data_IF_550877929376
#
_entry.id   IF_550877929376
#
_cell.length_a   1.000
_cell.length_b   1.000
_cell.length_c   1.000
_cell.angle_alpha   90.00
_cell.angle_beta   90.00
_cell.angle_gamma   90.00
#
_symmetry.space_group_name_H-M   'P 1'
#
loop_
_entity.id
_entity.type
_entity.pdbx_description
1 polymer ?
#
# COMPACT_ATOMS: atom_id res chain seq x y z
N UNK A 1 -21.65 -4.50 -37.65
CA UNK A 1 -21.14 -3.91 -36.25
C UNK A 1 -20.98 -5.17 -35.13
N UNK A 2 -19.91 -5.43 -34.87
CA UNK A 2 -19.64 -6.62 -33.98
C UNK A 2 -20.27 -6.21 -32.63
N UNK A 3 -21.09 -6.67 -31.85
CA UNK A 3 -21.82 -6.46 -30.60
C UNK A 3 -20.48 -6.68 -29.59
N UNK A 4 -20.61 -4.74 -29.23
CA UNK A 4 -19.55 -4.47 -27.89
C UNK A 4 -19.88 -4.93 -26.61
N UNK A 5 -19.68 -6.11 -25.84
CA UNK A 5 -19.68 -6.14 -24.82
C UNK A 5 -19.53 -5.70 -23.62
N UNK A 6 -20.45 -4.53 -22.52
CA UNK A 6 -19.92 -4.41 -21.64
C UNK A 6 -20.38 -4.44 -20.74
N UNK A 7 -19.69 -4.54 -19.57
CA UNK A 7 -19.36 -5.03 -18.12
C UNK A 7 -20.20 -4.23 -17.50
N UNK A 8 -21.25 -5.10 -16.41
CA UNK A 8 -22.19 -3.89 -15.82
C UNK A 8 -21.52 -2.82 -14.79
N UNK A 9 -20.34 -3.22 -14.58
CA UNK A 9 -19.01 -2.06 -14.14
C UNK A 9 -18.00 -1.92 -15.28
N UNK A 10 -18.43 -0.36 -15.36
CA UNK A 10 -17.40 0.23 -16.31
C UNK A 10 -17.37 1.53 -15.96
N UNK A 11 -16.25 2.24 -16.68
CA UNK A 11 -15.80 3.98 -16.98
C UNK A 11 -15.29 4.17 -17.96
N UNK A 12 -16.82 4.99 -18.38
CA UNK A 12 -16.28 6.02 -19.59
C UNK A 12 -15.67 7.07 -19.28
N UNK A 13 -14.62 7.72 -20.08
CA UNK A 13 -13.67 8.63 -19.93
C UNK A 13 -14.31 9.56 -20.28
N UNK A 14 -15.43 9.94 -20.97
CA UNK A 14 -16.50 10.86 -21.31
C UNK A 14 -16.50 12.10 -20.24
N UNK A 15 -16.55 13.24 -20.53
CA UNK A 15 -16.35 13.83 -19.69
C UNK A 15 -15.39 13.60 -18.57
N UNK A 16 -14.59 13.05 -18.50
CA UNK A 16 -13.08 13.67 -17.57
C UNK A 16 -12.55 14.28 -17.64
N UNK A 17 -11.91 15.64 -17.22
CA UNK A 17 -10.90 16.55 -16.83
C UNK A 17 -9.67 16.12 -17.55
N UNK A 18 -9.46 14.92 -17.27
CA UNK A 18 -7.68 14.36 -17.80
C UNK A 18 -7.96 13.99 -19.04
N UNK A 19 -8.97 13.67 -20.20
CA UNK A 19 -9.20 12.78 -21.12
C UNK A 19 -8.74 13.96 -22.45
N UNK A 20 -7.55 13.47 -23.10
CA UNK A 20 -7.15 14.10 -24.65
C UNK A 20 -7.73 13.38 -25.73
N UNK A 21 -8.07 14.39 -25.80
CA UNK A 21 -8.92 14.17 -27.53
C UNK A 21 -8.42 14.80 -28.90
N UNK A 22 -8.39 14.17 -30.03
CA UNK A 22 -7.73 15.09 -31.18
C UNK A 22 -8.80 14.38 -31.95
N UNK A 23 -9.58 15.49 -32.81
CA UNK A 23 -9.82 15.20 -34.14
C UNK A 23 -11.06 13.81 -33.75
N UNK A 24 -12.41 14.40 -32.48
CA UNK A 24 -13.20 13.64 -32.35
C UNK A 24 -13.15 12.60 -31.62
N UNK A 25 -11.51 11.80 -31.32
CA UNK A 25 -11.43 10.85 -30.85
C UNK A 25 -10.30 11.06 -29.28
N UNK A 26 -11.04 10.24 -28.61
CA UNK A 26 -9.93 10.39 -27.22
C UNK A 26 -8.41 9.40 -27.52
N UNK A 27 -7.73 9.91 -27.61
CA UNK A 27 -6.20 9.44 -27.79
C UNK A 27 -5.09 9.03 -26.50
N UNK A 28 -5.59 9.99 -25.48
CA UNK A 28 -4.72 9.55 -24.15
C UNK A 28 -5.63 10.15 -22.91
N UNK A 29 -5.18 9.88 -22.04
CA UNK A 29 -5.20 10.28 -20.48
C UNK A 29 -3.87 11.25 -20.21
N UNK A 30 -3.95 12.35 -19.64
CA UNK A 30 -3.29 13.24 -18.91
C UNK A 30 -2.17 12.33 -17.66
N UNK A 31 -3.43 11.78 -17.26
CA UNK A 31 -2.70 10.67 -15.99
C UNK A 31 -2.07 9.37 -16.38
N UNK A 32 -1.92 8.91 -17.45
CA UNK A 32 -1.50 7.75 -17.95
C UNK A 32 -2.41 6.83 -17.94
N UNK A 33 -3.58 6.96 -17.22
CA UNK A 33 -4.26 5.53 -16.40
C UNK A 33 -4.52 4.83 -17.49
N UNK A 34 -4.86 4.89 -18.95
CA UNK A 34 -5.44 4.14 -19.64
C UNK A 34 -4.35 3.03 -20.59
N UNK A 35 -3.11 3.55 -20.37
CA UNK A 35 -1.88 2.21 -20.23
C UNK A 35 -1.77 1.52 -19.28
N UNK A 36 -1.93 2.26 -17.92
CA UNK A 36 -1.78 1.41 -16.82
C UNK A 36 -3.08 0.32 -16.84
N UNK A 37 -4.37 0.49 -17.28
CA UNK A 37 -5.19 -0.35 -17.11
C UNK A 37 -4.84 -0.89 -18.39
N UNK A 38 -4.48 -0.74 -19.59
CA UNK A 38 -4.02 -1.57 -20.75
C UNK A 38 -2.51 -2.85 -20.32
N UNK A 39 -1.93 -2.37 -19.34
CA UNK A 39 -0.98 -2.98 -18.93
C UNK A 39 -1.52 -3.89 -17.91
N UNK A 40 -2.03 -4.02 -17.20
CA UNK A 40 -2.96 -4.59 -15.98
C UNK A 40 -4.15 -5.45 -16.86
N UNK A 41 -3.87 -6.03 -18.43
CA UNK A 41 -4.97 -6.89 -19.16
C UNK A 41 -6.31 -6.08 -18.38
N UNK A 42 -6.71 -5.08 -18.60
CA UNK A 42 -7.98 -4.55 -18.44
C UNK A 42 -8.21 -4.22 -20.11
N UNK A 43 -9.82 -4.58 -20.61
CA UNK A 43 -9.99 -4.20 -21.68
C UNK A 43 -10.43 -2.88 -21.65
N UNK A 44 -9.76 -1.98 -22.64
CA UNK A 44 -10.30 -0.58 -23.12
C UNK A 44 -10.78 -0.40 -24.53
N UNK A 45 -12.08 -0.17 -24.89
CA UNK A 45 -12.88 -0.10 -25.62
C UNK A 45 -12.81 1.87 -26.23
N UNK A 46 -13.06 1.87 -27.83
CA UNK A 46 -13.30 2.59 -28.13
C UNK A 46 -14.81 2.88 -28.68
N UNK A 47 -15.55 3.87 -27.92
CA UNK A 47 -16.83 3.86 -27.67
C UNK A 47 -17.36 5.48 -28.80
N UNK A 48 -18.36 5.30 -29.92
CA UNK A 48 -18.89 6.46 -29.99
C UNK A 48 -20.00 6.88 -29.93
N UNK A 49 -20.00 8.01 -28.68
CA UNK A 49 -21.49 8.73 -28.08
C UNK A 49 -22.26 9.34 -29.12
N UNK A 50 -23.35 9.80 -29.21
CA UNK A 50 -23.99 10.49 -29.33
C UNK A 50 -23.93 11.30 -30.03
N UNK A 51 -22.85 12.18 -29.44
CA UNK A 51 -22.10 13.89 -29.56
C UNK A 51 -21.07 13.32 -30.83
N UNK A 52 -21.10 11.98 -31.88
CA UNK A 52 -20.11 12.11 -32.49
C UNK A 52 -18.77 11.63 -32.22
N UNK A 53 -18.19 11.92 -30.94
CA UNK A 53 -16.66 11.96 -30.52
C UNK A 53 -16.86 10.11 -29.78
N UNK A 54 -15.89 9.83 -30.24
CA UNK A 54 -14.72 8.65 -29.73
C UNK A 54 -14.07 9.09 -28.56
N UNK A 55 -15.18 8.14 -27.62
CA UNK A 55 -13.85 8.14 -25.99
C UNK A 55 -13.63 6.23 -25.63
N UNK A 56 -12.90 6.52 -24.76
CA UNK A 56 -12.27 5.23 -24.00
C UNK A 56 -13.18 4.81 -23.26
N UNK A 57 -13.22 3.41 -23.04
CA UNK A 57 -14.24 3.15 -22.05
C UNK A 57 -13.49 1.91 -21.07
N UNK A 58 -13.04 1.59 -19.64
CA UNK A 58 -12.29 0.91 -19.37
C UNK A 58 -13.63 0.09 -18.82
N UNK A 59 -13.40 -1.34 -19.35
CA UNK A 59 -14.01 -2.38 -19.31
C UNK A 59 -14.27 -3.17 -17.70
N UNK A 60 -15.05 -3.36 -17.16
CA UNK A 60 -14.93 -4.35 -16.00
C UNK A 60 -14.14 -3.64 -14.97
N UNK A 61 -14.18 -2.42 -15.21
CA UNK A 61 -13.30 -1.52 -13.85
C UNK A 61 -13.82 -0.22 -13.65
N UNK A 62 -13.86 0.35 -12.37
CA UNK A 62 -13.99 1.91 -11.50
C UNK A 62 -12.77 2.15 -12.00
N UNK A 63 -12.74 3.49 -12.70
CA UNK A 63 -11.49 4.30 -12.56
C UNK A 63 -11.01 5.70 -11.33
N UNK A 64 -10.76 4.97 -10.62
CA UNK A 64 -10.66 6.10 -9.50
C UNK A 64 -10.01 7.31 -9.58
N UNK A 65 -9.13 7.70 -10.70
CA UNK A 65 -8.96 8.69 -11.50
C UNK A 65 -10.08 9.99 -11.86
N UNK A 66 -11.17 9.17 -12.34
CA UNK A 66 -12.43 9.80 -13.14
C UNK A 66 -12.84 11.20 -12.40
N UNK A 67 -12.37 12.22 -12.97
CA UNK A 67 -12.94 13.59 -12.50
C UNK A 67 -13.69 14.32 -14.00
N UNK A 68 -14.91 14.37 -13.33
CA UNK A 68 -15.93 15.41 -13.53
C UNK A 68 -16.00 16.66 -13.48
N UNK A 69 -15.49 17.72 -14.37
CA UNK A 69 -15.34 19.23 -14.43
C UNK A 69 -15.80 19.98 -13.07
N UNK A 70 -16.87 19.48 -12.93
CA UNK A 70 -17.79 20.11 -11.74
C UNK A 70 -17.31 19.94 -10.32
N UNK A 71 -16.38 18.70 -10.18
CA UNK A 71 -16.30 18.16 -8.86
C UNK A 71 -14.35 19.16 -8.60
N UNK A 72 -14.01 19.49 -10.19
CA UNK A 72 -12.76 20.06 -10.05
C UNK A 72 -12.41 21.85 -10.38
N UNK A 73 -14.08 22.60 -10.79
CA UNK A 73 -14.02 23.80 -10.39
C UNK A 73 -12.98 24.40 -9.18
N UNK A 74 -13.55 24.16 -7.91
CA UNK A 74 -12.71 24.56 -7.06
C UNK A 74 -11.30 24.70 -6.86
N UNK A 75 -10.88 24.41 -7.82
CA UNK A 75 -9.02 24.10 -8.29
C UNK A 75 -8.68 24.33 -8.90
N UNK A 76 -7.04 25.16 -8.57
CA UNK A 76 -6.82 25.75 -10.18
C UNK A 76 -6.55 24.59 -11.03
N UNK A 77 -6.55 24.96 -12.46
CA UNK A 77 -6.26 23.63 -13.45
C UNK A 77 -5.12 23.50 -13.11
N UNK A 78 -4.12 24.27 -13.09
CA UNK A 78 -2.49 23.73 -12.52
C UNK A 78 -2.10 22.86 -11.60
N UNK A 79 -3.60 22.67 -10.88
CA UNK A 79 -3.36 21.60 -9.85
C UNK A 79 -3.97 19.99 -9.97
N UNK A 80 -4.60 20.57 -10.94
CA UNK A 80 -5.93 18.87 -10.84
C UNK A 80 -5.37 17.33 -10.61
N UNK A 81 -4.23 17.55 -11.68
CA UNK A 81 -3.34 16.47 -11.56
C UNK A 81 -2.52 16.11 -10.07
N UNK A 82 -2.03 16.77 -10.01
CA UNK A 82 -1.32 16.83 -8.06
C UNK A 82 -2.75 16.11 -7.76
N UNK A 83 -3.98 17.19 -7.33
CA UNK A 83 -4.59 17.14 -6.60
C UNK A 83 -5.50 15.25 -6.57
N UNK A 84 -5.92 15.09 -7.86
CA UNK A 84 -5.96 13.76 -7.80
C UNK A 84 -5.24 12.88 -7.32
N UNK A 85 -3.72 12.81 -7.69
CA UNK A 85 -2.39 11.99 -7.14
C UNK A 85 -2.69 11.88 -5.77
N UNK A 86 -3.25 12.75 -5.34
CA UNK A 86 -2.96 12.77 -3.61
C UNK A 86 -4.23 12.14 -3.01
N UNK A 87 -5.01 12.48 -3.63
CA UNK A 87 -6.62 11.84 -3.12
C UNK A 87 -6.43 10.05 -3.54
N UNK A 88 -5.66 10.07 -4.71
CA UNK A 88 -5.46 8.30 -5.06
C UNK A 88 -4.70 7.30 -4.96
N UNK A 89 -3.59 7.64 -3.75
CA UNK A 89 -2.87 7.19 -2.41
C UNK A 89 -3.38 6.13 -1.77
N UNK A 90 -3.31 4.83 -1.95
CA UNK A 90 -3.23 4.06 -0.82
C UNK A 90 -2.57 4.53 0.80
N UNK A 91 -3.08 4.93 1.49
CA UNK A 91 -2.44 5.49 2.53
C UNK A 91 -1.98 4.06 3.52
N UNK A 92 -0.91 3.52 4.21
CA UNK A 92 -1.15 2.80 5.26
C UNK A 92 -0.07 2.91 6.16
N UNK A 93 0.02 1.85 7.13
CA UNK A 93 1.03 1.89 8.33
C UNK A 93 2.39 0.86 7.91
N UNK A 94 3.30 1.54 8.07
CA UNK A 94 4.58 0.39 8.08
C UNK A 94 5.01 -0.28 9.64
N UNK A 95 5.14 -1.15 10.04
CA UNK A 95 5.59 -1.97 11.13
C UNK A 95 7.01 -2.27 10.95
N UNK A 96 8.06 -1.51 11.19
CA UNK A 96 9.37 -2.29 11.32
C UNK A 96 10.08 -2.86 12.63
N UNK A 97 9.94 -4.26 12.54
CA UNK A 97 10.99 -4.55 13.68
C UNK A 97 12.30 -4.52 13.39
N UNK A 98 12.72 -4.07 14.70
CA UNK A 98 14.24 -3.63 14.96
C UNK A 98 14.40 -4.97 15.94
N UNK A 99 14.93 -5.88 15.27
CA UNK A 99 15.51 -7.28 15.95
C UNK A 99 16.90 -7.03 16.71
N UNK A 100 17.05 -8.15 17.94
CA UNK A 100 18.20 -7.90 18.87
C UNK A 100 19.89 -7.78 18.44
N UNK A 101 19.79 -8.27 17.28
CA UNK A 101 21.48 -7.73 16.42
C UNK A 101 21.51 -6.88 15.65
N UNK A 102 20.52 -6.00 14.79
CA UNK A 102 20.14 -5.44 13.72
C UNK A 102 20.85 -4.15 14.37
N UNK A 103 21.79 -3.78 13.48
CA UNK A 103 22.44 -2.24 13.82
C UNK A 103 21.63 -0.83 13.69
N UNK A 104 22.11 -0.07 14.43
CA UNK A 104 21.32 1.69 13.75
C UNK A 104 21.46 1.63 12.33
N UNK A 105 23.07 1.46 11.67
CA UNK A 105 23.01 1.65 10.21
C UNK A 105 21.66 0.81 9.46
N UNK A 106 21.53 -0.22 10.01
CA UNK A 106 20.45 -1.10 9.09
C UNK A 106 19.27 -0.15 9.82
N UNK A 107 18.79 0.16 10.69
CA UNK A 107 17.70 0.93 11.28
C UNK A 107 17.38 1.82 9.92
N UNK A 108 18.51 2.72 10.25
CA UNK A 108 18.58 4.07 9.31
C UNK A 108 18.84 3.71 7.96
N UNK A 109 19.01 2.54 7.18
CA UNK A 109 18.97 2.02 5.87
C UNK A 109 17.29 1.87 5.77
N UNK A 110 16.71 1.12 6.53
CA UNK A 110 15.65 0.98 6.46
C UNK A 110 14.47 1.84 6.42
N UNK A 111 14.70 2.69 7.31
CA UNK A 111 13.89 3.79 7.67
C UNK A 111 13.78 4.76 5.98
N UNK A 112 15.04 5.29 5.79
CA UNK A 112 15.42 5.78 4.51
C UNK A 112 14.77 4.87 2.99
N UNK A 113 14.42 3.86 3.40
CA UNK A 113 13.73 3.17 2.09
C UNK A 113 12.76 3.27 2.67
N UNK A 114 12.00 3.11 3.41
CA UNK A 114 10.85 3.71 3.60
C UNK A 114 10.18 5.07 3.18
N UNK A 115 11.26 5.92 3.27
CA UNK A 115 10.76 7.41 3.04
C UNK A 115 10.98 7.91 1.71
N UNK A 116 12.01 7.01 1.00
CA UNK A 116 12.21 6.84 -0.34
C UNK A 116 11.06 6.96 -1.62
N UNK A 117 10.32 5.71 -1.11
CA UNK A 117 9.19 5.36 -1.44
C UNK A 117 8.25 6.10 -2.52
N UNK A 118 7.72 5.92 -3.42
CA UNK A 118 6.64 6.83 -4.60
C UNK A 118 5.29 7.42 -3.54
N UNK A 119 5.43 6.38 -2.57
CA UNK A 119 4.09 6.52 -1.74
C UNK A 119 4.98 6.11 -0.13
N UNK A 120 4.95 7.09 0.35
CA UNK A 120 5.13 7.37 1.95
C UNK A 120 4.64 6.42 3.03
N UNK A 121 4.72 5.89 4.03
CA UNK A 121 4.01 5.18 4.58
C UNK A 121 3.07 6.25 5.48
N UNK A 122 2.24 6.47 5.81
CA UNK A 122 1.32 7.75 6.68
C UNK A 122 1.78 7.63 8.46
N UNK A 123 2.06 6.35 8.77
CA UNK A 123 2.44 6.02 9.88
C UNK A 123 3.25 4.77 9.97
N UNK A 124 4.51 5.07 10.56
CA UNK A 124 5.25 4.06 10.88
C UNK A 124 5.73 4.02 12.42
N UNK A 125 5.74 2.54 12.42
CA UNK A 125 5.74 1.94 13.82
C UNK A 125 6.99 1.47 13.70
N UNK A 126 7.96 1.53 14.83
CA UNK A 126 9.54 0.93 15.23
C UNK A 126 8.70 -0.13 16.13
N UNK A 127 9.02 -1.14 16.28
CA UNK A 127 8.46 -2.38 17.01
C UNK A 127 9.98 -2.88 17.22
N UNK A 128 10.70 -2.04 18.70
CA UNK A 128 11.81 -2.44 19.30
C UNK A 128 12.46 -3.57 20.25
N UNK A 129 12.32 -4.83 20.24
CA UNK A 129 13.15 -5.99 20.53
C UNK A 129 14.59 -5.45 21.26
N UNK A 130 15.22 -4.58 20.81
CA UNK A 130 16.58 -4.60 21.55
C UNK A 130 16.63 -3.56 22.53
N UNK A 131 16.46 -4.76 24.09
CA UNK A 131 16.73 -4.31 25.31
C UNK A 131 17.83 -4.16 25.51
N UNK A 132 18.63 -2.57 25.31
CA UNK A 132 19.45 -2.32 25.62
C UNK A 132 20.88 -3.06 25.82
N UNK A 133 20.76 -2.91 24.29
CA UNK A 133 22.48 -3.01 23.86
C UNK A 133 22.13 -2.70 22.05
N UNK A 134 22.57 -1.76 21.84
CA UNK A 134 22.50 -1.56 20.49
C UNK A 134 24.11 -1.23 19.96
N UNK A 135 24.34 -1.73 18.55
CA UNK A 135 25.83 -1.89 17.82
C UNK A 135 25.61 -0.86 17.25
N UNK A 136 26.61 0.57 17.69
CA UNK A 136 27.09 1.64 16.53
C UNK A 136 27.31 1.22 15.41
N UNK A 137 28.39 0.41 15.57
CA UNK A 137 29.30 -0.35 14.70
C UNK A 137 29.76 -1.72 14.43
N UNK A 138 29.61 -2.53 13.36
CA UNK A 138 30.48 -3.62 13.50
C UNK A 138 31.64 -4.00 14.65
N UNK A 139 30.97 -4.50 15.84
CA UNK A 139 32.05 -4.72 16.80
C UNK A 139 32.79 -3.73 17.88
N UNK A 140 32.07 -2.90 18.23
CA UNK A 140 31.51 -2.23 19.72
C UNK A 140 30.35 -2.36 19.78
N UNK A 141 29.82 -2.54 21.70
CA UNK A 141 28.55 -2.49 22.10
C UNK A 141 28.86 -1.25 22.64
N UNK A 142 28.65 -0.04 22.11
CA UNK A 142 27.78 1.20 22.83
C UNK A 142 26.23 1.44 22.51
N UNK A 143 25.94 1.61 24.08
CA UNK A 143 24.11 1.48 23.66
C UNK A 143 23.66 2.69 23.08
N UNK A 144 22.53 3.00 22.58
CA UNK A 144 22.16 3.71 21.88
C UNK A 144 20.97 4.45 22.34
N UNK A 145 20.30 5.42 23.09
CA UNK A 145 19.17 5.63 23.75
C UNK A 145 17.92 5.66 23.21
N UNK A 146 16.54 5.20 23.14
CA UNK A 146 15.60 5.55 22.99
C UNK A 146 15.51 6.69 22.35
N UNK A 147 15.86 7.96 22.82
CA UNK A 147 15.75 8.98 22.15
C UNK A 147 16.61 9.47 21.25
N UNK A 148 17.42 8.29 20.87
CA UNK A 148 18.43 8.86 19.42
C UNK A 148 17.43 7.73 18.27
N UNK A 149 16.93 7.12 19.18
CA UNK A 149 15.43 6.65 17.96
C UNK A 149 14.85 7.29 17.49
N UNK A 150 14.21 7.92 18.81
CA UNK A 150 13.03 9.29 18.51
C UNK A 150 13.36 9.99 17.43
N UNK A 151 14.38 10.71 17.89
CA UNK A 151 15.45 11.99 16.87
C UNK A 151 15.34 10.99 15.38
N UNK A 152 15.78 9.69 15.17
CA UNK A 152 15.98 9.17 14.12
C UNK A 152 14.95 9.17 13.30
N UNK A 153 13.87 8.91 14.18
CA UNK A 153 12.38 9.05 13.48
C UNK A 153 11.86 9.97 13.00
N UNK A 154 11.93 11.38 13.83
CA UNK A 154 11.66 13.01 13.62
C UNK A 154 12.34 12.87 12.21
N UNK A 155 13.60 12.94 12.54
CA UNK A 155 14.65 13.06 11.22
C UNK A 155 14.17 12.53 9.36
N UNK A 156 12.88 11.95 9.76
CA UNK A 156 12.96 11.12 8.45
C UNK A 156 11.53 11.71 7.97
N UNK A 157 10.70 12.48 8.98
CA UNK A 157 9.26 14.00 8.38
C UNK A 157 8.34 13.02 8.04
N UNK A 158 8.41 11.85 8.52
CA UNK A 158 6.82 10.63 8.05
C UNK A 158 6.02 11.90 8.73
N UNK A 159 4.54 11.45 8.32
CA UNK A 159 3.35 11.74 8.85
C UNK A 159 3.13 11.66 10.32
N UNK A 160 3.30 10.93 10.72
CA UNK A 160 3.20 9.58 11.51
C UNK A 160 4.33 9.02 12.49
N UNK A 161 4.93 8.85 13.56
CA UNK A 161 5.57 7.88 13.72
C UNK A 161 5.45 7.49 15.15
N UNK A 162 5.41 5.78 15.51
CA UNK A 162 5.67 6.08 16.95
C UNK A 162 7.26 4.68 17.29
N UNK A 163 7.56 4.30 18.41
CA UNK A 163 8.38 3.87 19.02
C UNK A 163 7.25 2.89 20.10
N UNK A 164 7.58 1.43 19.76
CA UNK A 164 7.01 0.59 21.07
C UNK A 164 8.15 -0.20 21.19
N UNK A 165 8.59 0.09 22.47
CA UNK A 165 9.82 -0.72 22.99
C UNK A 165 8.76 -2.09 23.81
N UNK A 166 9.12 -3.43 23.54
CA UNK A 166 8.40 -4.29 23.50
C UNK A 166 9.01 -4.73 24.99
N UNK A 167 8.64 -5.00 26.03
CA UNK A 167 9.57 -5.71 27.42
C UNK A 167 9.91 -7.89 27.21
N UNK A 168 8.98 -8.08 26.65
CA UNK A 168 8.94 -9.33 26.84
C UNK A 168 9.86 -10.07 25.45
N UNK A 169 10.30 -11.16 25.68
CA UNK A 169 11.43 -11.90 25.30
C UNK A 169 10.57 -12.71 24.12
N UNK A 170 9.72 -13.77 25.07
CA UNK A 170 8.67 -14.41 24.80
C UNK A 170 7.65 -14.25 23.54
N UNK A 171 7.35 -13.33 23.38
CA UNK A 171 6.22 -12.56 21.96
C UNK A 171 7.02 -13.12 20.99
N UNK A 172 5.95 -13.79 20.05
CA UNK A 172 6.43 -13.58 18.38
C UNK A 172 6.41 -12.58 17.83
N UNK A 173 7.04 -12.43 16.29
CA UNK A 173 6.43 -11.44 15.60
C UNK A 173 5.29 -10.99 15.27
N UNK A 174 4.34 -12.18 15.32
CA UNK A 174 2.91 -11.96 15.63
C UNK A 174 2.10 -11.38 16.57
N UNK A 175 2.40 -11.98 17.77
CA UNK A 175 2.07 -11.28 18.97
C UNK A 175 2.21 -9.79 19.04
N UNK A 176 3.62 -8.83 18.24
CA UNK A 176 3.65 -7.72 18.70
C UNK A 176 2.93 -7.46 17.37
N UNK A 177 2.08 -7.93 16.58
CA UNK A 177 1.59 -7.30 15.17
C UNK A 177 0.47 -6.96 15.97
N UNK A 178 0.07 -8.29 16.30
CA UNK A 178 -1.42 -7.65 17.24
C UNK A 178 -1.21 -6.54 17.83
N UNK A 179 -0.22 -6.61 18.94
CA UNK A 179 -0.21 -5.81 19.96
C UNK A 179 -0.33 -4.14 19.50
N UNK A 180 0.72 -4.00 18.49
CA UNK A 180 0.43 -2.80 18.19
C UNK A 180 -0.33 -2.45 16.86
N UNK A 181 -0.79 -3.15 16.49
CA UNK A 181 -2.94 -3.17 15.67
C UNK A 181 -3.15 -2.72 16.57
N UNK A 182 -3.33 -3.08 17.90
CA UNK A 182 -4.89 -3.01 18.67
C UNK A 182 -4.27 -1.14 19.69
N UNK A 183 -2.74 -0.86 19.04
CA UNK A 183 -2.80 0.52 19.53
C UNK A 183 -3.04 1.50 18.41
N UNK A 184 -3.22 0.86 17.10
CA UNK A 184 -2.79 1.83 16.23
C UNK A 184 -4.86 1.66 15.53
N UNK A 185 -5.71 0.57 16.13
CA UNK A 185 -6.59 -0.03 15.46
C UNK A 185 -8.06 1.53 14.69
N UNK A 186 -7.80 2.80 15.70
CA UNK A 186 -8.84 3.70 15.23
C UNK A 186 -8.11 4.50 14.17
N UNK A 187 -7.07 4.30 13.55
CA UNK A 187 -6.34 5.37 12.75
C UNK A 187 -6.70 4.70 11.27
N UNK A 188 -7.19 5.83 10.70
CA UNK A 188 -7.68 5.48 9.02
C UNK A 188 -7.30 4.94 7.81
N UNK A 189 -6.45 4.01 8.95
CA UNK A 189 -5.25 2.73 7.69
C UNK A 189 -6.05 1.48 7.20
N UNK A 190 -6.47 1.76 5.75
CA UNK A 190 -6.86 0.37 5.24
C UNK A 190 -5.86 -0.80 5.48
N UNK A 191 -4.29 -0.40 5.15
CA UNK A 191 -3.63 -1.44 5.38
C UNK A 191 -2.26 -1.19 6.62
N UNK A 192 -1.84 -1.98 7.34
CA UNK A 192 -0.33 -2.16 7.63
C UNK A 192 0.21 -3.04 6.80
N UNK A 193 1.75 -2.95 6.91
CA UNK A 193 2.37 -3.62 5.84
C UNK A 193 3.68 -3.98 6.82
N UNK A 194 4.33 -5.12 7.20
CA UNK A 194 5.72 -5.50 7.92
C UNK A 194 6.84 -6.01 7.58
N UNK A 195 7.71 -5.34 8.11
CA UNK A 195 9.02 -5.72 7.65
C UNK A 195 9.82 -5.54 8.90
N UNK A 196 10.74 -6.28 8.55
CA UNK A 196 12.09 -6.53 9.94
C UNK A 196 13.00 -5.44 9.12
N UNK A 197 14.29 -4.76 10.33
CA UNK A 197 15.27 -3.94 9.51
C UNK A 197 16.40 -4.60 8.81
N UNK A 198 16.56 -6.03 8.69
CA UNK A 198 17.37 -6.17 7.88
C UNK A 198 16.88 -6.66 6.29
N UNK A 199 15.55 -6.24 6.02
CA UNK A 199 15.06 -6.56 4.81
C UNK A 199 15.24 -5.56 3.70
N UNK A 200 15.74 -6.02 2.34
CA UNK A 200 15.69 -4.47 1.42
C UNK A 200 14.43 -4.46 0.75
N UNK A 201 13.70 -3.24 1.24
CA UNK A 201 12.41 -3.26 0.71
C UNK A 201 12.57 -2.19 -0.77
N UNK A 202 11.92 -3.24 -1.77
CA UNK A 202 11.68 -2.94 -2.93
C UNK A 202 11.61 -1.16 -2.93
N UNK A 203 12.35 -0.48 -4.11
CA UNK A 203 12.35 0.91 -4.03
C UNK A 203 10.88 1.49 -4.64
N UNK A 204 10.11 0.14 -5.77
CA UNK A 204 8.90 0.00 -6.22
C UNK A 204 7.74 -0.98 -5.12
N UNK A 205 8.20 -0.92 -4.30
CA UNK A 205 7.23 -1.21 -2.99
C UNK A 205 5.64 -1.02 -2.88
N UNK A 206 5.85 0.67 -2.88
CA UNK A 206 4.47 1.07 -2.51
C UNK A 206 3.89 1.79 -4.30
N UNK A 207 4.73 1.71 -4.97
CA UNK A 207 4.01 2.10 -6.45
C UNK A 207 3.05 0.30 -6.60
N UNK A 208 3.73 -0.69 -6.43
CA UNK A 208 3.25 -1.96 -7.01
C UNK A 208 1.86 -2.48 -6.28
N UNK A 209 2.40 -2.02 -4.43
CA UNK A 209 1.14 -1.79 -3.48
C UNK A 209 -0.34 -0.96 -4.47
N UNK A 210 0.04 0.45 -4.69
CA UNK A 210 -1.18 1.04 -5.21
C UNK A 210 -1.66 0.48 -6.31
N UNK A 211 -0.77 -0.05 -7.67
CA UNK A 211 -0.81 -0.61 -9.02
C UNK A 211 -1.92 -1.67 -8.41
N UNK A 212 -1.41 -2.85 -7.68
CA UNK A 212 -2.42 -3.68 -6.89
C UNK A 212 -3.70 -3.01 -6.23
N UNK A 213 -3.74 -2.31 -5.27
CA UNK A 213 -5.14 -2.20 -5.20
C UNK A 213 -6.28 -0.86 -6.00
N UNK A 214 -5.64 -0.13 -6.80
CA UNK A 214 -6.01 1.33 -7.83
C UNK A 214 -6.41 0.85 -8.64
N UNK A 215 -5.18 -0.01 -9.76
CA UNK A 215 -5.87 -0.25 -10.98
C UNK A 215 -6.32 -1.63 -11.35
N UNK A 216 -5.50 -2.62 -11.12
CA UNK A 216 -5.78 -4.13 -10.70
C UNK A 216 -6.96 -4.42 -9.80
N UNK A 217 -7.71 -3.48 -9.11
CA UNK A 217 -8.79 -3.42 -8.10
C UNK A 217 -8.47 -4.83 -7.33
N UNK A 218 -7.48 -4.88 -6.66
CA UNK A 218 -7.63 -6.66 -5.85
C UNK A 218 -7.81 -5.94 -4.49
N UNK A 219 -9.13 -7.42 -4.34
CA UNK A 219 -9.72 -7.53 -2.94
C UNK A 219 -8.58 -7.88 -2.31
N UNK A 220 -7.77 -7.17 -1.28
CA UNK A 220 -7.01 -7.92 -0.72
C UNK A 220 -7.19 -7.63 0.46
N UNK A 221 -7.30 -8.95 1.24
CA UNK A 221 -7.32 -9.34 2.56
C UNK A 221 -6.11 -9.58 3.43
N UNK A 222 -5.23 -10.31 2.77
CA UNK A 222 -4.14 -11.02 3.30
C UNK A 222 -3.08 -11.08 2.49
N UNK A 223 -2.12 -10.54 2.62
CA UNK A 223 -0.81 -10.88 1.47
C UNK A 223 0.28 -11.55 2.30
N UNK A 224 0.65 -12.83 1.91
CA UNK A 224 1.45 -13.57 2.87
C UNK A 224 2.91 -12.98 2.72
N UNK A 225 3.45 -13.52 3.72
CA UNK A 225 4.81 -12.70 3.59
C UNK A 225 5.89 -13.45 2.64
N UNK A 226 6.87 -13.31 2.21
CA UNK A 226 7.60 -13.62 1.38
C UNK A 226 8.85 -14.56 2.30
N UNK A 227 9.04 -14.43 3.78
CA UNK A 227 9.51 -15.25 4.56
C UNK A 227 8.82 -15.40 5.82
N UNK A 228 9.32 -15.23 7.49
CA UNK A 228 8.24 -14.87 8.19
C UNK A 228 7.47 -14.04 8.31
N UNK A 229 7.41 -12.85 7.92
CA UNK A 229 7.04 -11.41 8.03
C UNK A 229 7.31 -10.35 7.14
N UNK A 230 8.04 -10.82 6.24
CA UNK A 230 8.54 -9.82 5.38
C UNK A 230 7.79 -9.57 4.02
N UNK A 231 7.27 -8.43 3.99
CA UNK A 231 6.32 -8.03 2.96
C UNK A 231 4.72 -8.52 3.22
N UNK A 232 4.25 -8.83 4.51
CA UNK A 232 3.36 -9.03 4.93
C UNK A 232 2.12 -7.87 4.95
N UNK A 233 1.49 -8.10 4.46
CA UNK A 233 0.43 -6.99 4.05
C UNK A 233 -1.04 -7.53 4.33
N UNK A 234 -1.45 -6.76 5.34
CA UNK A 234 -2.76 -7.00 5.82
C UNK A 234 -4.27 -5.88 5.93
N UNK A 235 -5.41 -6.19 5.78
CA UNK A 235 -6.43 -5.51 5.68
C UNK A 235 -6.79 -5.11 7.07
N UNK A 236 -7.01 -4.10 7.83
CA UNK A 236 -7.31 -3.43 9.02
C UNK A 236 -8.66 -4.34 9.16
N UNK A 237 -9.33 -4.27 8.52
CA UNK A 237 -10.69 -4.70 8.22
C UNK A 237 -10.60 -6.49 8.82
N UNK A 238 -9.52 -7.30 7.87
CA UNK A 238 -9.76 -8.36 7.76
C UNK A 238 -8.70 -8.46 9.69
N UNK A 239 -8.24 -7.95 9.64
CA UNK A 239 -7.56 -7.89 11.17
C UNK A 239 -8.54 -7.95 12.24
N UNK A 240 -9.29 -7.05 12.36
CA UNK A 240 -10.59 -7.04 12.93
C UNK A 240 -11.37 -7.82 13.31
N UNK A 241 -11.71 -8.13 12.04
CA UNK A 241 -12.77 -8.87 11.77
C UNK A 241 -12.87 -10.67 12.33
N UNK A 242 -11.34 -10.96 12.25
CA UNK A 242 -10.91 -12.27 12.64
C UNK A 242 -10.00 -11.76 14.06
N UNK A 243 -9.86 -11.13 14.11
CA UNK A 243 -9.31 -10.62 15.71
C UNK A 243 -7.48 -11.35 15.68
N UNK A 244 -7.01 -10.86 14.20
CA UNK A 244 -5.80 -10.73 14.24
C UNK A 244 -4.96 -12.48 14.28
N UNK A 245 -3.52 -12.89 15.27
CA UNK A 245 -3.08 -14.06 15.57
C UNK A 245 -3.58 -14.16 16.91
N UNK A 246 -4.74 -13.97 17.10
CA UNK A 246 -5.27 -14.46 18.89
C UNK A 246 -5.46 -15.97 18.77
N UNK A 247 -5.46 -16.32 19.97
CA UNK A 247 -5.64 -17.76 20.20
C UNK A 247 -4.77 -18.80 19.75
N UNK A 248 -3.02 -18.16 19.31
CA UNK A 248 -2.59 -18.47 18.57
C UNK A 248 -2.15 -19.37 17.27
N UNK A 249 -3.63 -19.25 16.38
CA UNK A 249 -3.82 -19.49 15.56
C UNK A 249 -3.31 -18.07 14.04
N UNK A 250 -3.14 -18.17 13.18
CA UNK A 250 -2.40 -16.84 12.45
C UNK A 250 -3.90 -16.37 11.77
N UNK A 251 -3.48 -15.25 11.08
CA UNK A 251 -4.76 -14.46 10.47
C UNK A 251 -5.10 -14.93 9.50
N UNK A 252 -4.39 -15.37 8.74
CA UNK A 252 -4.34 -16.23 7.20
C UNK A 252 -5.39 -17.78 7.27
N UNK A 253 -4.94 -18.44 8.21
CA UNK A 253 -6.16 -19.45 8.26
C UNK A 253 -7.64 -19.42 8.96
N UNK A 254 -7.30 -17.91 9.84
CA UNK A 254 -8.94 -17.71 9.91
C UNK A 254 -9.56 -17.31 8.94
N UNK A 255 -9.05 -16.39 7.59
CA UNK A 255 -9.77 -15.84 6.73
C UNK A 255 -10.02 -17.18 5.47
N UNK A 256 -9.00 -18.18 5.42
CA UNK A 256 -9.22 -19.65 4.98
C UNK A 256 -10.33 -20.18 5.23
N UNK A 257 -10.37 -20.25 6.73
CA UNK A 257 -11.71 -20.92 7.23
C UNK A 257 -12.95 -20.69 7.50
N UNK A 258 -13.01 -19.07 7.14
CA UNK A 258 -14.22 -18.62 7.90
C UNK A 258 -14.77 -18.13 6.82
N UNK A 259 -14.16 -17.71 5.57
CA UNK A 259 -14.14 -16.58 4.20
C UNK A 259 -14.69 -17.55 3.25
N UNK A 260 -15.82 -17.45 2.63
CA UNK A 260 -16.17 -17.99 1.79
C UNK A 260 -14.93 -17.14 0.45
N UNK A 261 -14.90 -18.26 -0.47
CA UNK A 261 -14.18 -18.00 -1.55
C UNK A 261 -12.76 -17.25 -1.26
N UNK A 262 -12.29 -17.29 -0.12
CA UNK A 262 -11.05 -17.08 0.93
C UNK A 262 -9.65 -16.81 -0.05
N UNK A 263 -9.63 -17.58 -1.32
CA UNK A 263 -8.33 -17.65 -2.16
C UNK A 263 -8.55 -15.93 -3.03
N UNK A 264 -10.12 -15.44 -3.21
CA UNK A 264 -9.86 -14.13 -3.80
C UNK A 264 -9.36 -13.40 -2.82
N UNK A 265 -9.07 -13.14 -1.67
CA UNK A 265 -8.43 -12.38 -0.67
C UNK A 265 -7.29 -12.69 -0.18
N UNK A 266 -6.56 -13.45 -0.74
CA UNK A 266 -5.42 -14.08 -0.07
C UNK A 266 -4.64 -14.20 -1.50
N UNK A 267 -3.35 -13.30 -1.14
CA UNK A 267 -2.02 -13.43 -1.98
C UNK A 267 -0.66 -13.57 -1.39
N UNK A 268 0.42 -14.26 -2.45
CA UNK A 268 1.46 -14.09 -1.59
C UNK A 268 2.17 -12.61 -2.03
N UNK A 269 2.66 -12.09 -1.39
CA UNK A 269 3.55 -10.93 -1.32
C UNK A 269 3.58 -10.04 -3.19
N UNK A 270 4.31 -11.52 -3.94
CA UNK A 270 4.91 -11.44 -4.66
C UNK A 270 4.06 -11.02 -6.06
N UNK A 271 2.74 -11.45 -5.57
CA UNK A 271 2.01 -10.75 -6.60
C UNK A 271 1.56 -9.67 -6.81
N UNK A 272 1.50 -8.92 -6.03
CA UNK A 272 1.53 -7.45 -5.49
C UNK A 272 2.74 -6.80 -6.05
N UNK A 273 4.14 -7.05 -5.49
CA UNK A 273 5.43 -6.55 -5.65
C UNK A 273 5.83 -7.85 -6.05
N UNK A 274 6.18 -7.81 -7.32
CA UNK A 274 7.16 -8.92 -7.45
C UNK A 274 8.45 -8.94 -7.52
N UNK A 275 9.37 -7.79 -7.31
CA UNK A 275 10.03 -7.40 -7.06
C UNK A 275 10.95 -7.73 -5.56
N UNK A 276 9.78 -8.60 -4.47
CA UNK A 276 10.11 -8.97 -2.96
C UNK A 276 10.25 -10.41 -3.07
N UNK A 277 10.99 -11.28 -4.06
CA UNK A 277 11.74 -12.31 -4.95
C UNK A 277 13.18 -12.49 -3.94
#
# INVERSE_FOLDING_TARGET
>A
MESVELNQVHTCCKNCVFSVIKENKQIDCKLNKIKDYENADVEVLDLKHSNGNIYKVINGRLCLFYRHPELMEKYPQSNWEKIVELQTKVPYQAMLILEKEASFKQLKQSLKKLYDQEIKPNLVTLINKQYCSYIESEGRKDFIKPSHILELLKSFNFHQYSLKNVYDNTLSNRDLIDITYDATKEKPYPFYIVFDTSFDVPKDFSKNLNDAILIKMMQLGFAKPVDDINGMIVSTIAHKKHGGNSFNINLEDKILKYEKNSNKFIFEATDICPSLK
#
